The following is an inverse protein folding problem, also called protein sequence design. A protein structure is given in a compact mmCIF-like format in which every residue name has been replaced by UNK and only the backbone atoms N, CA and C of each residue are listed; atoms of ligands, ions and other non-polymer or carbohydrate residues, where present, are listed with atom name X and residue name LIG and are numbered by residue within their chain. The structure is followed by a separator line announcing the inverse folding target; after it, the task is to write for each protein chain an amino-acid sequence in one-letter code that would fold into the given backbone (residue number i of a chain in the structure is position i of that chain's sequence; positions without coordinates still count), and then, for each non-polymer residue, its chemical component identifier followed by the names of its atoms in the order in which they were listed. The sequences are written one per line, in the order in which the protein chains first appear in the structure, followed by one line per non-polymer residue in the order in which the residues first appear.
data_IF_642642283069
#
_entry.id   IF_642642283069
#
_cell.length_a   1.000
_cell.length_b   1.000
_cell.length_c   1.000
_cell.angle_alpha   90.00
_cell.angle_beta   90.00
_cell.angle_gamma   90.00
#
_symmetry.space_group_name_H-M   'P 1'
#
loop_
_entity.id
_entity.type
_entity.pdbx_description
1 polymer ?
#
# COMPACT_ATOMS: atom_id res chain seq x y z
N UNK A 1 -8.99 9.99 16.06
CA UNK A 1 -9.58 9.20 17.07
C UNK A 1 -9.22 7.49 16.71
N UNK A 2 -9.39 6.68 18.18
CA UNK A 2 -8.09 5.91 18.03
C UNK A 2 -8.53 4.79 16.97
N UNK A 3 -7.22 3.81 16.91
CA UNK A 3 -7.11 2.56 15.61
C UNK A 3 -8.01 1.54 16.54
N UNK A 4 -9.46 1.78 16.44
CA UNK A 4 -10.28 0.40 16.47
C UNK A 4 -9.82 -0.64 14.75
N UNK A 5 -8.77 -1.00 14.54
CA UNK A 5 -8.03 -1.44 13.87
C UNK A 5 -7.06 -2.32 14.54
N UNK A 6 -7.95 -3.76 13.96
CA UNK A 6 -6.79 -4.76 14.11
C UNK A 6 -6.12 -5.84 13.48
N UNK A 7 -5.03 -6.13 13.14
CA UNK A 7 -4.03 -7.25 12.44
C UNK A 7 -5.29 -8.65 12.83
N UNK A 8 -5.84 -9.20 11.86
CA UNK A 8 -6.13 -10.73 12.63
C UNK A 8 -5.24 -11.73 11.62
N UNK A 9 -4.18 -12.38 12.55
CA UNK A 9 -3.10 -13.33 11.96
C UNK A 9 -3.28 -14.91 12.67
N UNK A 10 -4.47 -15.55 12.16
CA UNK A 10 -4.69 -17.00 13.13
C UNK A 10 -3.20 -17.78 12.78
N UNK A 11 -3.36 -18.35 14.00
CA UNK A 11 -1.93 -19.56 14.13
C UNK A 11 -2.24 -21.01 12.92
N UNK A 12 -3.23 -20.95 12.70
CA UNK A 12 -3.59 -22.01 11.58
C UNK A 12 -3.33 -21.51 10.16
N UNK A 13 -2.73 -20.23 10.09
CA UNK A 13 -1.85 -19.90 8.67
C UNK A 13 -0.53 -19.77 8.59
N UNK A 14 0.01 -19.59 7.62
CA UNK A 14 1.78 -19.46 7.79
C UNK A 14 1.66 -17.95 8.15
N UNK A 15 3.07 -18.12 9.09
CA UNK A 15 3.17 -16.50 9.52
C UNK A 15 3.45 -15.11 8.54
N UNK A 16 2.24 -14.63 8.27
CA UNK A 16 2.57 -13.85 7.30
C UNK A 16 3.77 -12.80 6.55
N UNK A 17 4.51 -12.33 6.15
CA UNK A 17 5.49 -11.72 6.00
C UNK A 17 5.74 -10.71 4.90
N UNK A 18 5.24 -9.02 5.13
CA UNK A 18 4.87 -7.72 4.42
C UNK A 18 3.37 -8.04 3.96
N UNK A 19 2.62 -8.03 4.26
CA UNK A 19 1.02 -8.73 4.96
C UNK A 19 0.88 -8.69 6.64
N UNK A 20 -0.83 -8.62 6.43
CA UNK A 20 -1.62 -9.27 7.24
C UNK A 20 -2.74 -10.21 6.43
N UNK A 21 -3.08 -10.91 7.45
CA UNK A 21 -3.96 -12.22 6.81
C UNK A 21 -4.91 -11.19 7.01
N UNK A 22 -5.94 -10.49 7.57
CA UNK A 22 -6.94 -9.95 7.49
C UNK A 22 -6.54 -8.41 8.41
N UNK A 23 -7.96 -7.96 8.40
CA UNK A 23 -7.97 -6.20 9.50
C UNK A 23 -9.07 -6.61 9.92
N UNK A 24 -9.72 -6.27 11.31
CA UNK A 24 -10.49 -5.57 11.75
C UNK A 24 -10.96 -4.46 12.09
N UNK A 25 -11.66 -3.59 11.25
CA UNK A 25 -12.02 -2.40 11.75
C UNK A 25 -13.10 -1.94 12.28
N UNK A 26 -13.36 -1.47 13.00
CA UNK A 26 -15.09 -1.27 14.02
C UNK A 26 -15.06 0.46 14.56
N UNK A 27 -16.20 1.12 14.50
CA UNK A 27 -16.44 2.36 14.39
C UNK A 27 -15.20 2.80 13.38
N UNK A 28 -16.13 3.84 11.92
CA UNK A 28 -15.44 4.41 11.09
C UNK A 28 -15.73 4.65 10.06
N UNK A 29 -15.11 5.67 9.61
CA UNK A 29 -15.94 6.36 8.03
C UNK A 29 -14.66 5.42 6.96
N UNK A 30 -15.37 4.84 6.01
CA UNK A 30 -14.90 3.84 5.04
C UNK A 30 -14.71 4.63 3.68
N UNK A 31 -13.35 4.99 3.30
CA UNK A 31 -12.87 5.85 1.86
C UNK A 31 -12.36 4.56 0.93
N UNK A 32 -13.21 4.44 0.10
CA UNK A 32 -12.61 3.36 -1.19
C UNK A 32 -12.17 4.17 -2.41
N UNK A 33 -10.32 3.74 -2.50
CA UNK A 33 -9.71 4.40 -3.02
C UNK A 33 -9.44 3.84 -4.58
N UNK A 34 -10.23 4.50 -5.69
CA UNK A 34 -9.62 4.17 -7.01
C UNK A 34 -8.09 3.64 -7.29
N UNK A 35 -8.14 2.58 -8.21
CA UNK A 35 -6.72 2.67 -8.41
C UNK A 35 -5.96 3.67 -9.11
N UNK A 36 -4.61 3.85 -8.17
CA UNK A 36 -3.59 4.96 -8.58
C UNK A 36 -2.74 4.48 -9.18
N UNK A 37 -2.45 4.90 -10.15
CA UNK A 37 -1.11 4.50 -11.17
C UNK A 37 -0.06 5.73 -11.15
N UNK A 38 1.15 5.52 -11.45
CA UNK A 38 2.34 6.12 -11.61
C UNK A 38 2.44 7.82 -12.35
N UNK A 39 1.01 8.06 -12.36
CA UNK A 39 1.26 9.69 -12.99
C UNK A 39 1.27 10.49 -12.26
N UNK A 40 2.19 11.61 -12.70
CA UNK A 40 1.82 12.94 -11.77
C UNK A 40 0.61 13.51 -12.27
N UNK A 41 0.50 14.61 -11.46
CA UNK A 41 -0.70 15.85 -11.91
C UNK A 41 -1.63 16.03 -13.29
N UNK A 42 -0.59 16.01 -14.22
CA UNK A 42 -0.47 16.38 -15.48
C UNK A 42 -1.08 15.01 -16.36
N UNK A 43 -1.05 14.07 -15.28
CA UNK A 43 -1.28 12.28 -16.49
C UNK A 43 -0.19 12.05 -16.98
N UNK A 44 1.33 12.85 -16.69
CA UNK A 44 2.25 11.76 -17.01
C UNK A 44 2.90 10.90 -16.41
N UNK A 45 3.67 9.44 -17.55
CA UNK A 45 3.96 8.97 -16.57
C UNK A 45 5.17 9.21 -15.49
N UNK A 46 5.32 9.59 -14.31
CA UNK A 46 6.87 9.28 -13.56
C UNK A 46 7.66 7.98 -13.49
N UNK A 47 9.15 7.81 -13.49
CA UNK A 47 9.70 6.45 -13.55
C UNK A 47 9.32 5.70 -14.53
N UNK A 48 8.96 6.10 -15.92
CA UNK A 48 9.03 5.05 -17.07
C UNK A 48 10.75 4.51 -16.95
N UNK A 49 10.21 2.86 -17.36
CA UNK A 49 11.33 1.63 -17.02
C UNK A 49 11.77 1.50 -15.54
N UNK A 50 11.13 2.14 -14.53
CA UNK A 50 11.96 2.37 -13.11
C UNK A 50 10.77 1.89 -12.29
N UNK A 51 10.26 0.87 -11.65
CA UNK A 51 9.29 0.51 -11.08
C UNK A 51 9.57 0.91 -9.79
N UNK A 52 10.87 1.27 -9.09
CA UNK A 52 10.78 2.04 -7.66
C UNK A 52 10.55 3.27 -7.76
N UNK A 53 10.82 3.87 -9.26
CA UNK A 53 10.07 5.34 -8.71
C UNK A 53 8.58 5.56 -9.05
N UNK A 54 8.02 4.44 -10.22
CA UNK A 54 6.31 4.32 -10.15
C UNK A 54 5.77 3.65 -9.00
N UNK A 55 6.20 3.14 -8.26
CA UNK A 55 6.08 3.02 -6.77
C UNK A 55 5.93 4.00 -5.89
N UNK A 56 7.42 4.75 -5.58
CA UNK A 56 6.99 5.91 -4.97
C UNK A 56 6.11 6.92 -5.36
N UNK A 57 5.46 6.88 -6.80
CA UNK A 57 4.70 7.71 -7.11
C UNK A 57 3.16 7.79 -6.98
N UNK A 58 3.04 6.57 -6.86
CA UNK A 58 1.74 5.83 -6.66
C UNK A 58 1.84 6.05 -4.96
N UNK A 59 2.81 6.00 -3.94
CA UNK A 59 2.52 6.13 -2.47
C UNK A 59 2.18 7.90 -2.10
N UNK A 60 2.78 8.42 -2.71
CA UNK A 60 2.48 10.08 -2.93
C UNK A 60 0.75 10.11 -3.25
N UNK A 61 0.30 9.84 -4.46
CA UNK A 61 -0.95 9.97 -5.26
C UNK A 61 -2.01 9.28 -3.76
N UNK A 62 -1.50 8.22 -3.15
CA UNK A 62 -2.30 7.66 -2.20
C UNK A 62 -2.63 8.66 -0.92
N UNK A 63 -1.32 9.14 -0.78
CA UNK A 63 -1.07 10.41 0.43
C UNK A 63 -1.92 11.13 0.32
N UNK A 64 -1.62 11.62 -0.91
CA UNK A 64 -2.60 13.16 -1.50
C UNK A 64 -3.62 12.91 -1.40
N UNK A 65 -4.94 11.73 -1.25
CA UNK A 65 -5.90 11.48 -1.52
C UNK A 65 -6.39 11.45 -0.17
N UNK A 66 -5.27 10.68 0.85
CA UNK A 66 -5.89 10.21 2.41
C UNK A 66 -6.03 12.10 2.90
N UNK A 67 -4.70 13.04 2.63
CA UNK A 67 -4.49 14.17 3.42
C UNK A 67 -6.15 14.59 3.08
N UNK A 68 -6.44 14.69 1.99
CA UNK A 68 -7.81 15.88 1.70
C UNK A 68 -8.71 15.04 2.82
N UNK A 69 -8.71 13.97 3.22
CA UNK A 69 -9.87 13.46 4.42
C UNK A 69 -8.85 13.09 5.70
N UNK A 70 -8.01 14.12 6.31
CA UNK A 70 -7.48 13.80 7.07
C UNK A 70 -6.62 12.69 7.56
N UNK A 71 -6.84 11.73 6.70
CA UNK A 71 -5.97 10.16 7.04
C UNK A 71 -4.65 10.68 6.68
N UNK A 72 -3.56 8.82 6.88
CA UNK A 72 -3.05 8.88 6.38
C UNK A 72 -2.51 7.28 5.85
N UNK A 73 -1.21 7.35 5.09
CA UNK A 73 -1.15 5.92 4.78
C UNK A 73 -1.48 4.63 5.80
N UNK A 74 -1.11 4.80 6.91
CA UNK A 74 -1.19 3.79 7.83
C UNK A 74 -2.45 3.60 8.60
N UNK A 75 -3.49 4.21 8.02
CA UNK A 75 -5.00 4.06 8.06
C UNK A 75 -5.52 2.98 6.91
N UNK A 76 -4.84 2.60 5.79
CA UNK A 76 -5.27 1.80 4.66
C UNK A 76 -5.10 0.14 5.75
N UNK A 77 -6.21 -0.07 5.22
CA UNK A 77 -6.40 -1.77 5.94
C UNK A 77 -6.43 -2.83 4.78
N UNK A 78 -6.44 -2.33 3.37
CA UNK A 78 -6.38 -3.29 2.19
C UNK A 78 -5.57 -2.65 1.21
N UNK A 79 -4.87 -3.24 0.56
CA UNK A 79 -4.00 -2.81 -0.29
C UNK A 79 -4.17 -4.39 -1.63
N UNK A 80 -4.55 -3.31 -2.93
CA UNK A 80 -4.59 -4.24 -4.44
C UNK A 80 -2.89 -4.08 -5.20
N UNK A 81 -2.44 -4.68 -5.12
CA UNK A 81 -1.17 -4.50 -5.81
C UNK A 81 -1.30 -5.15 -7.28
N UNK A 82 -1.29 -4.35 -8.56
CA UNK A 82 -1.40 -4.85 -9.90
C UNK A 82 0.39 -4.66 -10.57
N UNK A 83 0.95 -5.54 -10.68
CA UNK A 83 2.00 -5.71 -11.64
C UNK A 83 1.81 -5.94 -12.86
N UNK A 84 2.45 -5.08 -14.11
CA UNK A 84 3.10 -5.44 -15.38
C UNK A 84 3.96 -7.00 -14.97
N UNK A 85 5.06 -7.19 -14.53
CA UNK A 85 6.30 -8.28 -13.94
C UNK A 85 6.38 -8.58 -12.68
N UNK A 86 6.12 -9.55 -12.33
CA UNK A 86 6.16 -10.31 -11.06
C UNK A 86 7.43 -10.56 -11.02
N UNK A 87 8.62 -10.81 -11.90
CA UNK A 87 9.86 -10.93 -11.90
C UNK A 87 10.61 -9.95 -11.36
N UNK A 88 10.31 -8.92 -12.43
CA UNK A 88 10.63 -7.81 -12.22
C UNK A 88 10.81 -6.96 -10.57
N UNK A 89 9.26 -6.93 -10.30
CA UNK A 89 8.67 -6.96 -8.55
C UNK A 89 9.67 -7.47 -7.69
N UNK A 90 9.70 -8.98 -7.64
CA UNK A 90 10.46 -9.62 -6.80
C UNK A 90 12.00 -9.46 -7.69
N UNK A 91 12.61 -9.07 -8.10
CA UNK A 91 14.04 -8.47 -8.48
C UNK A 91 14.20 -6.83 -7.61
N UNK A 92 13.15 -6.20 -7.58
CA UNK A 92 13.58 -5.11 -7.38
C UNK A 92 13.20 -5.04 -5.59
N UNK A 93 11.96 -6.04 -4.87
CA UNK A 93 11.31 -6.28 -3.68
C UNK A 93 12.46 -5.41 -2.54
N UNK A 94 13.74 -5.88 -2.05
CA UNK A 94 14.23 -5.08 -1.35
C UNK A 94 14.44 -3.29 -1.72
N UNK A 95 14.51 -2.59 -2.81
CA UNK A 95 14.28 -1.26 -2.67
C UNK A 95 12.48 -0.62 -2.56
N UNK A 96 11.58 -1.67 -3.32
CA UNK A 96 10.57 -1.19 -3.22
C UNK A 96 10.57 -1.13 -1.88
N UNK A 97 10.34 -2.23 -1.02
CA UNK A 97 10.67 -2.57 0.54
C UNK A 97 10.89 -1.59 1.05
N UNK A 98 12.24 -0.60 0.83
CA UNK A 98 12.68 0.22 1.41
C UNK A 98 12.27 1.51 1.44
N UNK A 99 11.40 1.84 0.37
CA UNK A 99 9.84 2.73 -0.05
C UNK A 99 9.01 2.45 0.49
N UNK A 100 8.48 1.20 0.79
CA UNK A 100 7.21 0.68 1.28
C UNK A 100 7.66 1.98 3.13
N UNK A 101 8.56 1.45 3.34
CA UNK A 101 8.93 1.69 5.05
C UNK A 101 8.76 3.16 5.09
N UNK A 102 9.19 4.23 4.38
CA UNK A 102 9.38 5.32 4.71
C UNK A 102 7.63 6.12 4.48
N UNK A 103 6.81 5.31 3.81
CA UNK A 103 5.50 5.15 3.71
C UNK A 103 4.55 4.79 4.61
N UNK A 104 4.49 3.36 4.93
CA UNK A 104 3.85 2.58 5.92
C UNK A 104 4.50 2.68 7.17
N UNK A 105 5.87 2.65 7.12
CA UNK A 105 6.48 2.25 8.49
C UNK A 105 6.49 0.82 8.66
N UNK A 106 6.10 0.18 9.60
CA UNK A 106 5.94 -1.14 10.36
C UNK A 106 4.35 -1.28 10.03
N UNK A 107 3.40 -0.42 9.62
CA UNK A 107 2.45 -1.03 8.76
C UNK A 107 2.12 -1.94 8.05
N UNK A 108 1.48 -3.09 8.28
CA UNK A 108 1.36 -4.24 6.98
C UNK A 108 0.03 -4.55 6.79
N UNK A 109 -1.26 -3.48 5.58
CA UNK A 109 -2.37 -4.04 5.71
C UNK A 109 -2.57 -5.61 5.32
N UNK A 110 -3.67 -5.86 4.85
CA UNK A 110 -4.30 -6.82 3.85
C UNK A 110 -3.67 -6.83 3.05
N UNK A 111 -3.18 -7.62 2.11
CA UNK A 111 -2.37 -7.15 0.32
C UNK A 111 -3.26 -8.71 -0.32
N UNK A 112 -3.17 -8.07 -1.77
CA UNK A 112 -2.95 -8.55 -3.34
C UNK A 112 -2.00 -8.52 -3.51
N UNK A 113 -1.23 -9.10 -4.60
CA UNK A 113 0.08 -8.79 -5.34
C UNK A 113 -0.41 -9.88 -6.51
N UNK A 114 -0.88 -9.28 -7.80
CA UNK A 114 -0.91 -10.63 -9.01
C UNK A 114 -0.33 -9.51 -10.04
#
# INVERSE_FOLDING_TARGET
MPKDMTPVNPPTLPKPAGYSHGWEVRGGKTLYLAGQVAFDKDGKVVGRGDLVAQFRQVCENLKALLLVRGGQLNDIVKLNIYVLSKAEYKAQSREIGRVYREYFGKHFPAMTLV
#
